data_IF_359315540073
#
_entry.id   IF_359315540073
#
_cell.length_a   1.000
_cell.length_b   1.000
_cell.length_c   1.000
_cell.angle_alpha   90.00
_cell.angle_beta   90.00
_cell.angle_gamma   90.00
#
_symmetry.space_group_name_H-M   'P 1'
#
loop_
_entity.id
_entity.type
_entity.pdbx_description
1 polymer ?
#
# COMPACT_ATOMS: atom_id res chain seq x y z
N UNK A 1 7.24 12.71 -11.19
CA UNK A 1 6.06 11.91 -10.64
C UNK A 1 5.86 10.85 -11.44
N UNK A 2 5.91 10.77 -12.96
CA UNK A 2 5.28 9.84 -13.65
C UNK A 2 5.73 8.43 -14.03
N UNK A 3 7.21 7.87 -13.29
CA UNK A 3 7.65 6.59 -13.06
C UNK A 3 6.44 6.09 -12.34
N UNK A 4 5.78 6.37 -11.22
CA UNK A 4 5.09 5.41 -10.44
C UNK A 4 3.90 5.03 -11.53
N UNK A 5 3.50 5.48 -12.49
CA UNK A 5 2.39 4.81 -12.94
C UNK A 5 2.88 3.53 -13.98
N UNK A 6 3.95 3.52 -14.04
CA UNK A 6 4.36 2.47 -14.64
C UNK A 6 5.24 1.32 -14.14
N UNK A 7 5.17 1.38 -12.62
CA UNK A 7 5.66 0.27 -11.77
C UNK A 7 4.31 -0.60 -11.47
N UNK A 8 4.40 -1.51 -11.93
CA UNK A 8 3.18 -2.60 -11.51
C UNK A 8 3.37 -3.10 -9.91
N UNK A 9 2.13 -3.70 -9.73
CA UNK A 9 2.50 -4.24 -8.09
C UNK A 9 2.26 -5.56 -8.47
N UNK A 10 4.07 -6.14 -7.97
CA UNK A 10 4.91 -7.08 -8.05
C UNK A 10 3.96 -8.32 -7.93
N UNK A 11 3.35 -7.98 -6.49
CA UNK A 11 2.63 -9.26 -6.26
C UNK A 11 2.01 -9.77 -7.42
N UNK A 12 1.13 -9.21 -7.92
CA UNK A 12 -0.01 -9.24 -9.37
C UNK A 12 0.52 -9.79 -10.75
N UNK A 13 2.18 -9.69 -10.78
CA UNK A 13 3.12 -10.01 -11.75
C UNK A 13 3.59 -11.51 -11.61
N UNK A 14 3.41 -11.71 -10.69
CA UNK A 14 4.04 -13.20 -10.07
C UNK A 14 2.80 -13.92 -10.00
N UNK A 15 2.04 -13.39 -10.14
CA UNK A 15 0.38 -14.71 -9.79
C UNK A 15 0.20 -14.32 -11.71
N UNK A 16 0.71 -14.10 -12.35
CA UNK A 16 0.74 -13.95 -13.93
C UNK A 16 -1.00 -12.95 -14.47
N UNK A 17 -1.31 -12.04 -13.30
CA UNK A 17 -2.23 -11.09 -13.80
C UNK A 17 -2.27 -10.60 -14.81
N UNK A 18 -2.88 -10.61 -15.81
CA UNK A 18 -3.22 -9.34 -16.93
C UNK A 18 -3.13 -7.46 -16.30
N UNK A 19 -2.46 -6.65 -16.66
CA UNK A 19 -2.60 -5.82 -16.54
C UNK A 19 -2.64 -4.98 -15.37
N UNK A 20 -1.54 -6.09 -14.26
CA UNK A 20 -1.69 -5.12 -13.02
C UNK A 20 -1.75 -3.83 -12.63
N UNK A 21 -2.53 -4.05 -11.29
CA UNK A 21 -2.63 -2.26 -11.07
C UNK A 21 -1.21 -1.97 -10.87
N UNK A 22 -1.00 -0.19 -11.18
CA UNK A 22 0.02 0.30 -10.50
C UNK A 22 -0.01 0.58 -9.08
N UNK A 23 1.27 1.04 -8.72
CA UNK A 23 1.66 1.10 -7.15
C UNK A 23 1.23 2.65 -7.02
N UNK A 24 0.45 3.66 -7.74
CA UNK A 24 -0.13 4.56 -7.62
C UNK A 24 -1.40 4.42 -7.66
N UNK A 25 -2.34 3.65 -8.37
CA UNK A 25 -3.45 2.91 -8.33
C UNK A 25 -3.63 2.16 -6.99
N UNK A 26 -2.95 1.88 -6.07
CA UNK A 26 -2.76 1.15 -4.99
C UNK A 26 -2.73 2.42 -3.73
N UNK A 27 -1.98 3.45 -4.07
CA UNK A 27 -1.79 4.12 -3.03
C UNK A 27 -3.04 5.24 -3.45
N UNK A 28 -3.89 5.47 -4.49
CA UNK A 28 -4.98 6.29 -4.88
C UNK A 28 -6.02 5.71 -4.32
N UNK A 29 -6.49 4.57 -4.17
CA UNK A 29 -7.15 3.95 -3.35
C UNK A 29 -7.14 3.85 -1.93
N UNK A 30 -5.74 3.58 -1.41
CA UNK A 30 -5.89 3.79 -0.36
C UNK A 30 -6.08 5.38 0.32
N UNK A 31 -5.56 6.34 -0.09
CA UNK A 31 -5.89 7.67 -0.43
C UNK A 31 -7.69 8.09 0.31
N UNK A 32 -8.39 7.23 -1.15
CA UNK A 32 -9.80 6.99 -1.44
C UNK A 32 -10.64 6.57 -0.10
N UNK A 33 -9.81 5.70 0.50
CA UNK A 33 -10.25 4.57 1.75
C UNK A 33 -10.02 5.76 3.20
N UNK A 34 -9.10 6.04 3.38
CA UNK A 34 -8.33 7.09 4.36
C UNK A 34 -9.37 8.34 4.65
N UNK A 35 -9.89 9.27 3.10
CA UNK A 35 -10.96 9.90 3.25
C UNK A 35 -12.52 9.43 3.71
N UNK A 36 -13.13 8.26 3.36
CA UNK A 36 -14.39 7.84 3.48
C UNK A 36 -14.12 7.14 5.12
N UNK A 37 -13.11 6.23 5.75
CA UNK A 37 -12.64 5.82 6.71
C UNK A 37 -13.50 7.11 7.74
N UNK A 38 -14.47 6.86 8.88
CA UNK A 38 -14.49 7.31 9.58
C UNK A 38 -14.10 7.22 10.58
N UNK A 39 -12.82 7.79 11.72
CA UNK A 39 -12.48 7.52 12.83
C UNK A 39 -12.00 8.96 13.86
N UNK A 40 -12.91 9.64 14.49
CA UNK A 40 -12.76 10.93 15.00
C UNK A 40 -11.20 10.68 16.00
N UNK A 41 -10.73 9.81 16.02
CA UNK A 41 -9.51 9.87 17.34
C UNK A 41 -8.41 10.01 16.06
N UNK A 42 -8.48 9.97 14.92
CA UNK A 42 -7.26 10.36 12.97
C UNK A 42 -7.66 11.42 12.80
N UNK A 43 -6.30 11.92 12.38
CA UNK A 43 -6.17 13.07 11.64
C UNK A 43 -6.44 12.18 10.29
N UNK A 44 -7.45 12.48 9.24
CA UNK A 44 -7.89 12.38 7.85
C UNK A 44 -6.64 12.73 7.03
N UNK A 45 -6.44 14.09 7.47
CA UNK A 45 -5.65 14.83 6.07
C UNK A 45 -4.15 14.28 6.21
N UNK A 46 -3.78 13.79 7.53
CA UNK A 46 -2.26 13.20 8.22
C UNK A 46 -2.07 11.20 7.18
N UNK A 47 -3.34 10.88 7.59
CA UNK A 47 -3.68 9.79 6.76
C UNK A 47 -3.51 9.64 5.52
N UNK A 48 -3.87 10.47 4.52
CA UNK A 48 -4.08 10.70 3.16
C UNK A 48 -2.45 11.00 2.89
N UNK A 49 -2.10 11.89 3.61
CA UNK A 49 -0.63 12.15 2.92
C UNK A 49 0.22 11.06 3.51
N UNK A 50 0.15 10.67 4.23
CA UNK A 50 0.45 8.69 4.47
C UNK A 50 0.86 7.98 3.17
N UNK A 51 -0.73 7.71 3.12
CA UNK A 51 -0.93 6.90 2.03
C UNK A 51 -0.75 7.21 0.58
N UNK A 52 -0.75 8.54 0.38
CA UNK A 52 -0.08 9.08 -0.93
C UNK A 52 1.50 8.93 -0.64
N UNK A 53 2.40 8.55 0.17
CA UNK A 53 3.81 8.88 0.48
C UNK A 53 4.68 7.44 0.79
N UNK A 54 3.93 6.61 1.19
CA UNK A 54 4.51 5.50 1.73
C UNK A 54 5.28 4.69 1.05
N UNK A 55 4.13 4.47 -0.41
CA UNK A 55 5.28 3.24 -1.54
C UNK A 55 6.22 4.05 -2.54
N UNK A 56 6.75 5.53 -1.84
CA UNK A 56 7.13 6.87 -2.92
C UNK A 56 8.44 6.52 -3.31
N UNK A 57 8.86 5.55 -2.55
CA UNK A 57 10.12 5.28 -2.91
C UNK A 57 10.61 4.04 -3.82
N UNK A 58 9.22 3.11 -4.15
CA UNK A 58 9.25 2.16 -5.40
C UNK A 58 9.10 2.87 -6.30
N UNK A 59 9.19 4.01 -7.09
CA UNK A 59 9.38 4.72 -8.24
C UNK A 59 10.64 4.77 -8.64
N UNK A 60 11.63 4.37 -7.49
CA UNK A 60 13.05 3.90 -8.21
C UNK A 60 13.60 2.72 -7.92
N UNK A 61 12.83 2.51 -6.49
CA UNK A 61 13.65 0.86 -5.84
C UNK A 61 12.47 -0.25 -6.41
N UNK A 62 11.74 -0.35 -7.35
CA UNK A 62 10.88 -1.02 -7.55
C UNK A 62 9.71 -1.63 -6.63
N UNK A 63 8.73 -2.36 -6.90
CA UNK A 63 7.86 -2.99 -5.61
C UNK A 63 8.66 -4.43 -5.54
N UNK A 64 8.91 -4.41 -4.07
CA UNK A 64 10.21 -5.28 -3.81
C UNK A 64 8.50 -6.33 -2.86
N UNK A 65 9.15 -7.50 -3.33
CA UNK A 65 7.79 -8.84 -3.26
C UNK A 65 8.56 -9.19 -2.51
N UNK A 66 7.81 -10.03 -1.69
CA UNK A 66 8.21 -11.17 -0.69
C UNK A 66 9.19 -12.51 -1.28
N UNK A 67 8.71 -12.72 -2.45
CA UNK A 67 9.23 -13.77 -3.54
C UNK A 67 10.66 -13.31 -3.72
N UNK A 68 11.27 -11.98 -4.07
CA UNK A 68 12.26 -11.23 -4.18
C UNK A 68 13.50 -11.95 -3.19
N UNK A 69 12.94 -12.13 -1.82
CA UNK A 69 14.29 -12.41 -1.26
C UNK A 69 15.18 -11.05 -0.19
N UNK A 70 14.62 -10.13 -0.87
CA UNK A 70 15.79 -9.42 -0.22
C UNK A 70 15.59 -8.67 1.32
N UNK A 71 16.77 -9.06 2.08
CA UNK A 71 16.80 -8.56 3.52
C UNK A 71 16.03 -7.54 3.68
N UNK A 72 15.46 -7.14 5.22
CA UNK A 72 14.34 -6.26 5.22
C UNK A 72 15.24 -4.81 5.63
N UNK A 73 16.70 -5.18 6.15
CA UNK A 73 17.56 -3.59 6.41
C UNK A 73 17.66 -3.47 4.90
N UNK A 74 17.91 -4.16 3.60
CA UNK A 74 18.77 -4.00 2.25
C UNK A 74 17.17 -3.12 1.92
N UNK A 75 16.13 -3.97 1.94
CA UNK A 75 14.83 -3.09 1.13
C UNK A 75 14.94 -1.33 2.02
N UNK A 76 14.82 -1.60 3.44
CA UNK A 76 15.09 -0.48 4.03
C UNK A 76 16.08 0.82 3.72
N UNK A 77 17.41 0.17 3.51
CA UNK A 77 18.31 0.89 2.71
C UNK A 77 18.22 1.68 1.38
N UNK A 78 17.61 0.91 0.76
CA UNK A 78 17.08 1.45 -0.52
C UNK A 78 15.58 2.59 -0.96
N UNK A 79 15.14 2.16 -0.28
CA UNK A 79 13.83 2.84 0.28
C UNK A 79 14.11 4.17 0.54
N UNK A 80 15.11 4.27 1.71
CA UNK A 80 15.62 5.19 2.12
C UNK A 80 16.52 6.31 1.34
N UNK A 81 17.64 5.65 1.01
CA UNK A 81 18.45 6.07 -0.34
C UNK A 81 17.27 6.82 -1.34
N UNK A 82 16.18 6.30 -1.87
CA UNK A 82 15.66 6.49 -2.92
C UNK A 82 15.03 7.90 -2.18
N UNK A 83 14.00 7.85 -1.09
CA UNK A 83 13.62 8.88 -0.44
C UNK A 83 14.15 10.15 -0.43
N UNK A 84 15.50 10.13 0.40
CA UNK A 84 16.38 10.85 -0.08
C UNK A 84 17.06 11.60 -1.00
N UNK A 85 16.91 10.86 -1.88
CA UNK A 85 17.32 11.68 -3.54
C UNK A 85 15.74 12.35 -3.81
N UNK A 86 14.78 11.33 -3.96
CA UNK A 86 13.39 12.21 -4.24
C UNK A 86 13.60 13.52 -3.61
N UNK A 87 13.43 13.78 -2.26
CA UNK A 87 13.06 14.52 -1.59
C UNK A 87 13.71 15.75 -1.17
N UNK A 88 15.11 15.57 -1.75
CA UNK A 88 15.98 16.72 -2.04
C UNK A 88 16.07 17.57 -3.43
N UNK A 89 15.19 16.81 -3.95
CA UNK A 89 14.28 17.63 -5.35
C UNK A 89 13.70 18.48 -5.29
N UNK A 90 13.03 18.87 -3.84
CA UNK A 90 11.61 19.75 -3.46
C UNK A 90 12.35 20.90 -2.43
N UNK A 91 11.73 22.14 -2.37
CA UNK A 91 12.31 22.87 -1.11
C UNK A 91 12.22 22.14 0.00
N UNK A 92 13.17 22.98 0.80
CA UNK A 92 13.46 22.27 2.35
C UNK A 92 12.50 21.97 2.88
N UNK A 93 11.21 22.87 3.26
CA UNK A 93 10.24 22.69 4.52
C UNK A 93 9.64 21.48 3.70
N UNK A 94 9.19 21.15 2.74
CA UNK A 94 8.40 20.02 1.52
C UNK A 94 9.29 18.78 1.46
N UNK A 95 10.51 18.67 1.14
CA UNK A 95 11.27 18.13 1.23
C UNK A 95 11.08 16.99 2.57
N UNK A 96 11.32 17.95 3.78
CA UNK A 96 11.26 17.85 4.92
C UNK A 96 10.13 16.86 5.48
N UNK A 97 9.01 17.67 5.37
CA UNK A 97 7.54 17.07 5.35
C UNK A 97 7.67 15.56 5.03
N UNK A 98 7.78 15.33 3.32
CA UNK A 98 7.70 13.92 3.00
C UNK A 98 8.71 13.26 3.61
N UNK A 99 10.00 13.63 3.51
CA UNK A 99 11.00 12.36 4.29
C UNK A 99 10.34 12.06 5.81
N UNK A 100 10.06 12.85 6.73
CA UNK A 100 9.03 12.29 7.87
C UNK A 100 7.70 11.85 8.09
N UNK A 101 6.79 12.17 6.69
CA UNK A 101 5.85 11.10 6.89
C UNK A 101 6.29 9.81 6.25
N UNK A 102 7.03 9.57 5.13
CA UNK A 102 7.32 8.15 4.67
C UNK A 102 7.95 7.31 5.85
N UNK A 103 8.74 8.47 6.54
CA UNK A 103 9.98 7.71 7.79
C UNK A 103 8.55 6.77 8.65
N UNK A 104 7.95 7.53 9.36
CA UNK A 104 6.42 7.47 10.16
C UNK A 104 5.66 6.11 9.44
N UNK A 105 5.99 6.51 8.03
CA UNK A 105 5.08 5.03 7.35
C UNK A 105 5.70 3.68 7.57
N UNK A 106 6.97 3.85 7.47
CA UNK A 106 8.28 2.30 7.99
C UNK A 106 7.64 1.80 9.31
N UNK A 107 7.35 2.93 10.44
CA UNK A 107 7.32 2.15 12.04
C UNK A 107 5.72 2.01 11.25
N UNK A 108 4.80 2.50 11.50
CA UNK A 108 3.63 1.65 10.58
C UNK A 108 3.38 0.41 10.39
N UNK A 109 3.93 -0.05 9.13
CA UNK A 109 4.43 -1.31 8.32
C UNK A 109 5.15 -2.12 9.33
N UNK A 110 6.11 -1.80 9.68
CA UNK A 110 6.81 -3.08 11.02
C UNK A 110 5.82 -3.17 11.59
N UNK A 111 5.25 -2.70 12.39
CA UNK A 111 3.96 -2.88 13.35
C UNK A 111 3.14 -3.82 12.86
N UNK A 112 2.53 -3.57 11.01
CA UNK A 112 1.38 -4.01 10.53
C UNK A 112 2.02 -5.69 10.29
N UNK A 113 3.24 -5.37 10.14
CA UNK A 113 4.69 -7.18 9.51
C UNK A 113 4.43 -7.92 10.82
N UNK A 114 4.59 -7.30 12.16
CA UNK A 114 4.88 -8.25 12.62
C UNK A 114 3.29 -8.42 13.64
N UNK A 115 2.30 -8.34 13.20
CA UNK A 115 1.15 -9.06 13.30
C UNK A 115 0.49 -9.88 11.97
N UNK A 116 1.47 -10.69 11.43
CA UNK A 116 1.12 -11.95 10.36
C UNK A 116 0.15 -12.21 10.44
N UNK A 117 -0.63 -12.60 11.79
CA UNK A 117 -2.05 -13.02 11.50
C UNK A 117 -2.99 -12.43 10.56
N UNK A 118 -3.19 -11.07 9.87
CA UNK A 118 -3.66 -10.82 8.75
C UNK A 118 -4.97 -9.88 9.66
N UNK A 119 -5.15 -9.97 10.57
CA UNK A 119 -6.04 -9.51 11.35
C UNK A 119 -6.03 -8.12 11.21
N UNK A 120 -7.16 -7.62 10.87
CA UNK A 120 -7.54 -5.94 10.84
C UNK A 120 -8.28 -6.20 12.57
N UNK A 121 -7.97 -4.99 12.90
CA UNK A 121 -8.45 -4.44 14.35
C UNK A 121 -9.79 -3.28 14.28
N UNK A 122 -9.11 -2.40 13.45
CA UNK A 122 -10.18 -0.99 13.28
C UNK A 122 -11.73 -1.79 12.64
N UNK A 123 -12.88 -1.22 14.09
CA UNK A 123 -13.88 -2.00 13.80
C UNK A 123 -14.26 -1.23 12.46
N UNK A 124 -14.45 0.03 11.55
CA UNK A 124 -15.00 0.27 10.31
C UNK A 124 -14.09 -0.49 9.09
N UNK A 125 -13.06 -1.01 9.61
CA UNK A 125 -12.21 -1.84 8.45
C UNK A 125 -12.59 -3.24 8.29
N UNK A 126 -12.41 -4.11 9.93
CA UNK A 126 -13.46 -4.98 10.06
C UNK A 126 -14.39 -5.11 9.82
N UNK A 127 -15.63 -4.43 9.79
CA UNK A 127 -16.65 -5.03 8.70
C UNK A 127 -16.79 -4.28 7.55
N UNK A 128 -15.90 -3.63 6.59
CA UNK A 128 -15.68 -3.73 5.14
C UNK A 128 -15.38 -5.11 5.20
N UNK A 129 -14.11 -5.60 5.74
CA UNK A 129 -13.48 -6.57 5.08
C UNK A 129 -14.34 -7.63 5.18
N UNK A 130 -15.15 -7.77 6.00
CA UNK A 130 -16.44 -8.91 6.72
C UNK A 130 -17.20 -9.02 5.54
N UNK A 131 -18.01 -7.74 5.02
CA UNK A 131 -19.01 -7.48 4.33
C UNK A 131 -18.22 -8.12 2.62
N UNK A 132 -17.30 -7.60 2.46
CA UNK A 132 -16.68 -8.11 0.71
C UNK A 132 -16.10 -9.39 1.15
N UNK A 133 -15.87 -10.16 2.09
CA UNK A 133 -15.20 -11.38 2.34
C UNK A 133 -17.07 -11.98 1.79
N UNK A 134 -17.70 -11.71 2.45
CA UNK A 134 -19.06 -12.60 2.14
C UNK A 134 -19.69 -12.24 1.10
N UNK A 135 -19.45 -11.20 0.44
CA UNK A 135 -19.62 -11.29 -0.97
C UNK A 135 -18.97 -12.00 -2.22
N UNK A 136 -17.78 -11.82 -1.75
CA UNK A 136 -16.77 -13.05 -2.77
C UNK A 136 -16.72 -14.08 -2.06
N UNK A 137 -16.92 -14.51 -1.08
CA UNK A 137 -17.53 -16.08 -0.90
C UNK A 137 -18.73 -16.60 -1.63
N UNK A 138 -19.93 -15.56 -1.41
CA UNK A 138 -20.74 -15.94 -2.28
C UNK A 138 -20.97 -15.99 -4.10
N UNK A 139 -20.09 -15.35 -4.41
CA UNK A 139 -19.37 -15.28 -5.92
C UNK A 139 -19.26 -16.13 -6.39
N UNK A 140 -18.30 -16.45 -5.49
CA UNK A 140 -17.40 -18.39 -5.77
C UNK A 140 -18.12 -19.21 -5.70
N UNK A 141 -19.31 -19.44 -4.39
CA UNK A 141 -20.34 -20.78 -4.69
C UNK A 141 -21.43 -20.14 -5.48
N UNK A 142 -21.20 -19.64 -6.63
CA UNK A 142 -22.24 -19.61 -7.61
C UNK A 142 -21.74 -19.32 -8.66
N UNK A 143 -20.16 -18.93 -8.71
CA UNK A 143 -19.60 -19.63 -10.02
C UNK A 143 -19.25 -21.12 -9.91
N UNK A 144 -19.22 -21.57 -8.90
CA UNK A 144 -19.27 -23.17 -8.86
C UNK A 144 -20.10 -24.22 -9.11
N UNK A 145 -21.70 -23.34 -9.08
CA UNK A 145 -22.44 -23.92 -8.92
C UNK A 145 -23.19 -23.98 -10.73
N UNK A 146 -22.81 -22.95 -11.36
CA UNK A 146 -22.83 -23.20 -13.30
C UNK A 146 -21.92 -24.14 -13.73
N UNK A 147 -22.70 -25.62 -14.37
CA UNK A 147 -22.39 -26.33 -14.88
C UNK A 147 -21.51 -25.72 -16.58
N UNK A 148 -20.52 -25.80 -16.61
CA UNK A 148 -20.00 -25.24 -17.87
C UNK A 148 -21.10 -26.10 -18.92
N UNK A 149 -21.55 -25.26 -19.61
CA UNK A 149 -22.30 -25.69 -20.96
C UNK A 149 -21.76 -25.30 -21.96
#
# INVERSE_FOLDING_TARGET
>A
MNRKSRVPRTGWVYRNVERPESVSDHMYRMAVMALVTKDDHLNKDRCIRLALVHDMAECIVGDIAPADNIPKEEKHRREEEAMKQLTQLLSKDLGKELYELWEVSIIGSCLQRLDRSGKFNHPEIVQLVSELEAERNANIAAAAREPHS
#
